data_IF_966143369331
#
_entry.id   IF_966143369331
#
_cell.length_a   1.000
_cell.length_b   1.000
_cell.length_c   1.000
_cell.angle_alpha   90.00
_cell.angle_beta   90.00
_cell.angle_gamma   90.00
#
_symmetry.space_group_name_H-M   'P 1'
#
loop_
_entity.id
_entity.type
_entity.pdbx_description
1 polymer ?
#
# COMPACT_ATOMS: atom_id res chain seq x y z
N UNK A 1 -23.52 -65.01 30.90
CA UNK A 1 -24.58 -63.83 31.14
C UNK A 1 -24.02 -62.55 31.01
N UNK A 2 -24.57 -61.98 29.51
CA UNK A 2 -23.99 -60.36 29.14
C UNK A 2 -23.93 -59.22 30.13
N UNK A 3 -23.35 -58.70 30.48
CA UNK A 3 -23.38 -57.43 30.95
C UNK A 3 -23.53 -56.66 29.89
N UNK A 4 -24.79 -55.60 29.67
CA UNK A 4 -24.71 -54.37 28.75
C UNK A 4 -24.35 -53.30 29.36
N UNK A 5 -23.27 -52.85 28.92
CA UNK A 5 -23.27 -51.12 28.90
C UNK A 5 -23.44 -50.53 27.53
N UNK A 6 -24.62 -49.63 28.24
CA UNK A 6 -25.42 -48.22 27.53
C UNK A 6 -24.52 -47.07 27.07
N UNK A 7 -23.84 -46.85 26.28
CA UNK A 7 -23.18 -45.77 25.72
C UNK A 7 -24.27 -44.54 25.69
N UNK A 8 -24.20 -43.79 26.63
CA UNK A 8 -24.99 -42.78 26.66
C UNK A 8 -24.44 -41.84 25.57
N UNK A 9 -24.34 -41.43 23.94
CA UNK A 9 -23.84 -40.72 23.30
C UNK A 9 -24.46 -39.57 23.31
N UNK A 10 -24.52 -38.96 24.12
CA UNK A 10 -24.55 -37.42 23.96
C UNK A 10 -24.46 -36.27 23.21
N UNK A 11 -24.60 -36.28 21.98
CA UNK A 11 -24.21 -35.06 20.72
C UNK A 11 -24.87 -33.87 20.97
N UNK A 12 -24.08 -33.35 21.61
CA UNK A 12 -23.98 -31.77 21.89
C UNK A 12 -23.36 -30.93 20.76
N UNK A 13 -24.29 -30.65 19.93
CA UNK A 13 -24.22 -29.76 19.05
C UNK A 13 -24.16 -28.89 19.02
N UNK A 14 -22.73 -27.93 20.04
CA UNK A 14 -22.77 -26.31 19.63
C UNK A 14 -22.32 -26.06 18.55
N UNK A 15 -23.00 -25.30 17.73
CA UNK A 15 -23.31 -25.01 16.64
C UNK A 15 -22.55 -23.29 17.10
N UNK A 16 -21.09 -23.96 16.55
CA UNK A 16 -19.64 -22.43 16.92
C UNK A 16 -20.10 -21.61 15.52
N UNK A 17 -21.09 -20.79 15.45
CA UNK A 17 -20.74 -19.86 14.20
C UNK A 17 -19.60 -18.99 14.85
N UNK A 18 -18.69 -19.19 14.48
CA UNK A 18 -17.25 -18.33 14.38
C UNK A 18 -17.95 -17.19 13.22
N UNK A 19 -18.55 -16.22 13.97
CA UNK A 19 -17.97 -14.62 13.55
C UNK A 19 -16.75 -14.25 13.51
N UNK A 20 -16.68 -14.43 12.02
CA UNK A 20 -15.08 -13.72 11.97
C UNK A 20 -15.38 -12.58 11.72
N UNK A 21 -15.34 -11.77 12.75
CA UNK A 21 -14.65 -10.67 13.23
C UNK A 21 -13.76 -9.55 12.59
N UNK A 22 -14.25 -9.45 11.58
CA UNK A 22 -13.38 -8.34 10.47
C UNK A 22 -12.19 -7.53 11.36
N UNK A 23 -11.57 -7.49 11.42
CA UNK A 23 -10.58 -6.19 12.42
C UNK A 23 -11.05 -4.97 11.57
N UNK A 24 -11.43 -4.10 12.16
CA UNK A 24 -11.55 -2.88 11.45
C UNK A 24 -10.25 -2.12 10.84
N UNK A 25 -9.73 -2.63 10.04
CA UNK A 25 -8.18 -1.69 9.89
C UNK A 25 -8.54 -0.33 9.49
N UNK A 26 -8.33 0.91 10.61
CA UNK A 26 -8.13 1.83 9.81
C UNK A 26 -7.01 2.20 9.42
N UNK A 27 -7.11 2.68 7.72
CA UNK A 27 -6.66 3.16 6.40
C UNK A 27 -6.06 4.67 7.22
N UNK A 28 -4.97 4.79 7.15
CA UNK A 28 -4.15 6.00 7.59
C UNK A 28 -2.77 6.63 6.76
N UNK A 29 -1.99 6.92 7.77
CA UNK A 29 -0.54 7.61 7.75
C UNK A 29 0.30 6.33 8.25
N UNK A 30 1.70 6.49 7.48
CA UNK A 30 2.67 5.74 8.04
C UNK A 30 3.63 6.09 7.76
N UNK A 31 4.59 6.90 8.86
CA UNK A 31 5.77 7.71 8.74
C UNK A 31 6.93 6.52 7.99
N UNK A 32 7.86 6.63 6.69
CA UNK A 32 8.64 6.43 6.55
C UNK A 32 10.15 6.87 7.34
N UNK A 33 9.92 8.07 6.79
CA UNK A 33 11.19 8.81 7.29
C UNK A 33 10.63 10.39 8.10
N UNK A 34 11.01 10.34 9.59
CA UNK A 34 10.47 11.63 9.89
C UNK A 34 10.57 12.74 9.38
N UNK A 35 9.38 13.70 8.98
CA UNK A 35 9.20 14.66 8.51
C UNK A 35 9.53 15.08 7.37
N UNK A 36 10.04 13.71 6.25
CA UNK A 36 10.50 13.93 5.13
C UNK A 36 9.84 12.64 4.23
N UNK A 37 9.10 11.79 4.34
CA UNK A 37 8.82 10.63 4.03
C UNK A 37 7.15 10.43 4.66
N UNK A 38 6.47 10.02 4.03
CA UNK A 38 5.73 9.75 4.37
C UNK A 38 4.36 8.59 3.43
N UNK A 39 3.48 7.89 3.99
CA UNK A 39 2.52 6.92 2.80
C UNK A 39 1.64 7.59 3.40
N UNK A 40 0.13 7.53 2.72
CA UNK A 40 -1.09 7.29 2.94
C UNK A 40 -1.76 6.29 2.48
N UNK A 41 -2.75 5.25 3.48
CA UNK A 41 -2.92 4.05 2.57
C UNK A 41 -4.08 4.39 2.45
N UNK A 42 -4.51 4.48 1.15
CA UNK A 42 -6.12 4.32 0.38
C UNK A 42 -6.10 2.62 0.23
N UNK A 43 -7.30 2.23 0.30
CA UNK A 43 -7.46 0.85 -0.20
C UNK A 43 -9.19 0.89 -0.51
N UNK A 44 -9.51 -0.21 -1.18
CA UNK A 44 -10.68 -0.81 -1.95
C UNK A 44 -11.40 -1.49 -0.97
N UNK A 45 -12.55 -1.66 -0.84
CA UNK A 45 -13.41 -2.44 -0.19
C UNK A 45 -15.00 -1.74 0.89
N UNK A 46 -15.79 -2.44 0.31
CA UNK A 46 -17.22 -1.92 1.29
C UNK A 46 -17.29 -1.68 2.79
N UNK A 47 -16.36 -3.12 3.20
CA UNK A 47 -16.31 -3.10 5.17
C UNK A 47 -15.01 -3.57 5.06
N UNK A 48 -14.65 -4.88 4.28
CA UNK A 48 -13.20 -5.60 4.40
C UNK A 48 -12.30 -4.99 3.02
N UNK A 49 -11.15 -4.60 3.81
CA UNK A 49 -10.42 -4.06 2.68
C UNK A 49 -9.64 -4.91 1.87
N UNK A 50 -9.90 -5.04 0.07
CA UNK A 50 -9.38 -5.74 -0.75
C UNK A 50 -8.04 -5.50 -1.04
N UNK A 51 -7.93 -4.36 -1.14
CA UNK A 51 -6.71 -3.83 -1.66
C UNK A 51 -6.02 -2.52 -1.53
N UNK A 52 -5.06 -2.06 -1.60
CA UNK A 52 -4.21 -0.52 -1.59
C UNK A 52 -3.92 -0.14 -2.96
N UNK A 53 -3.91 0.86 -2.78
CA UNK A 53 -3.27 2.22 -3.64
C UNK A 53 -2.63 3.36 -2.92
N UNK A 54 -1.62 2.89 -2.80
CA UNK A 54 -0.57 4.11 -1.60
C UNK A 54 -0.25 5.65 -2.19
N UNK A 55 -0.39 6.07 -1.00
CA UNK A 55 -0.27 7.64 -1.47
C UNK A 55 1.05 8.11 -1.02
N UNK A 56 2.40 8.09 -2.05
CA UNK A 56 3.82 8.22 -1.26
C UNK A 56 3.75 9.92 -1.35
N UNK A 57 4.12 10.50 -0.06
CA UNK A 57 4.29 11.89 0.13
C UNK A 57 6.02 11.83 0.52
N UNK A 58 6.48 13.13 -0.17
CA UNK A 58 8.20 13.25 -0.05
C UNK A 58 8.20 14.93 -0.38
N UNK A 59 8.35 15.39 1.31
CA UNK A 59 9.11 16.69 1.41
C UNK A 59 9.93 17.11 0.43
N UNK A 60 10.19 18.05 -0.65
CA UNK A 60 10.90 18.60 -1.83
C UNK A 60 11.19 19.87 -1.11
N UNK A 61 12.21 20.62 -1.90
CA UNK A 61 12.83 21.70 -1.46
C UNK A 61 12.10 23.04 -1.93
N UNK A 62 12.02 24.10 -0.97
CA UNK A 62 11.29 25.23 -1.92
C UNK A 62 9.73 25.44 -1.72
N UNK A 63 9.16 24.57 -0.56
CA UNK A 63 7.78 23.90 -0.61
C UNK A 63 7.29 23.13 -1.72
N UNK A 64 7.95 22.90 -2.23
CA UNK A 64 7.44 21.39 -3.23
C UNK A 64 7.33 20.49 -2.30
N UNK A 65 6.48 19.79 -2.79
CA UNK A 65 5.69 18.15 -2.27
C UNK A 65 5.77 17.40 -3.13
N UNK A 66 6.36 16.45 -3.85
CA UNK A 66 6.54 15.38 -4.36
C UNK A 66 5.29 14.06 -3.93
N UNK A 67 4.80 14.18 -5.03
CA UNK A 67 3.18 12.90 -4.47
C UNK A 67 3.60 11.87 -5.79
N UNK A 68 3.91 10.73 -5.48
CA UNK A 68 3.68 9.32 -6.15
C UNK A 68 2.45 8.52 -5.29
N UNK A 69 1.60 7.92 -6.85
CA UNK A 69 0.53 7.60 -6.54
C UNK A 69 -0.54 8.77 -6.89
N UNK A 70 -1.58 8.24 -6.17
CA UNK A 70 -3.19 8.58 -5.68
C UNK A 70 -3.54 7.27 -5.14
N UNK A 71 -5.13 7.56 -5.02
CA UNK A 71 -6.05 7.05 -3.72
C UNK A 71 -6.92 6.10 -5.26
N UNK A 72 -7.61 5.41 -4.61
CA UNK A 72 -9.36 4.73 -5.28
C UNK A 72 -10.03 5.63 -5.24
N UNK A 73 -9.94 6.97 -5.02
CA UNK A 73 -10.96 7.88 -5.13
C UNK A 73 -12.18 7.93 -4.40
N UNK A 74 -13.46 7.98 -4.67
CA UNK A 74 -14.84 7.94 -3.91
C UNK A 74 -15.03 6.82 -3.26
N UNK A 75 -15.79 6.58 -1.93
CA UNK A 75 -16.72 5.65 -1.90
C UNK A 75 -17.61 5.69 -2.11
N UNK A 76 -18.55 4.93 -2.78
CA UNK A 76 -20.27 4.81 -3.48
C UNK A 76 -20.62 6.07 -2.96
N UNK A 77 -20.97 7.27 -3.66
CA UNK A 77 -21.80 7.59 -3.16
C UNK A 77 -23.24 7.65 -3.08
N UNK A 78 -24.22 7.95 -2.53
CA UNK A 78 -25.49 7.01 -2.04
C UNK A 78 -26.75 7.77 -2.64
N UNK A 79 -26.64 8.10 -4.28
CA UNK A 79 -28.21 8.61 -4.38
C UNK A 79 -28.31 7.57 -6.09
N UNK A 80 -29.04 7.69 -6.82
CA UNK A 80 -30.32 6.82 -7.26
C UNK A 80 -29.61 5.82 -8.31
N UNK A 81 -30.23 4.77 -9.32
CA UNK A 81 -29.52 4.08 -10.39
C UNK A 81 -28.95 4.66 -11.46
N UNK A 82 -28.82 5.95 -12.23
CA UNK A 82 -28.55 6.22 -13.19
C UNK A 82 -26.91 6.44 -13.39
N UNK A 83 -26.16 6.62 -12.17
CA UNK A 83 -24.44 7.43 -12.77
C UNK A 83 -23.92 6.67 -11.49
N UNK A 84 -22.73 5.95 -12.17
CA UNK A 84 -21.81 5.61 -11.13
C UNK A 84 -20.96 6.65 -10.77
N UNK A 85 -20.79 7.02 -9.69
CA UNK A 85 -19.74 7.96 -8.85
C UNK A 85 -17.83 7.85 -8.15
N UNK A 86 -17.27 6.86 -9.07
CA UNK A 86 -16.24 6.90 -8.38
C UNK A 86 -15.22 6.66 -10.39
N UNK A 87 -14.21 7.38 -10.78
CA UNK A 87 -13.34 6.94 -11.51
C UNK A 87 -13.43 5.57 -11.22
N UNK A 88 -13.06 4.50 -10.13
CA UNK A 88 -12.58 3.27 -10.30
C UNK A 88 -13.79 2.22 -10.19
N UNK A 89 -14.96 2.75 -9.52
CA UNK A 89 -16.36 2.10 -9.74
C UNK A 89 -17.00 1.67 -11.25
N UNK A 90 -16.63 2.76 -11.97
CA UNK A 90 -17.54 2.82 -13.20
C UNK A 90 -16.64 1.92 -14.10
N UNK A 91 -15.43 1.36 -14.42
CA UNK A 91 -14.60 0.45 -14.82
C UNK A 91 -14.78 -1.25 -13.99
N UNK A 92 -15.69 -1.43 -13.19
CA UNK A 92 -15.75 -2.70 -12.82
C UNK A 92 -15.57 -3.06 -11.71
N UNK A 93 -15.73 -2.94 -10.64
CA UNK A 93 -16.23 -3.54 -9.24
C UNK A 93 -15.27 -3.92 -8.10
N UNK A 94 -14.48 -2.77 -8.00
CA UNK A 94 -13.93 -2.15 -6.62
C UNK A 94 -14.45 -0.81 -6.21
N UNK A 95 -15.10 -1.35 -4.48
CA UNK A 95 -15.31 0.28 -4.00
C UNK A 95 -14.17 1.14 -3.20
N UNK A 96 -13.99 2.15 -3.46
CA UNK A 96 -13.32 2.62 -2.37
C UNK A 96 -13.50 1.99 -1.37
N UNK A 97 -12.37 2.37 0.21
CA UNK A 97 -12.76 2.19 1.42
C UNK A 97 -13.43 3.48 1.92
N UNK A 98 -12.87 4.41 1.27
CA UNK A 98 -12.96 5.44 2.10
C UNK A 98 -12.93 6.70 1.00
N UNK A 99 -13.51 8.05 1.05
CA UNK A 99 -13.66 8.66 -0.15
C UNK A 99 -12.57 9.24 -0.32
N UNK A 100 -11.99 9.62 -1.18
CA UNK A 100 -10.56 11.09 -1.80
C UNK A 100 -10.62 12.07 -0.93
N UNK A 101 -11.80 12.48 -0.41
CA UNK A 101 -11.30 13.67 0.48
C UNK A 101 -10.57 14.07 2.05
N UNK A 102 -10.83 12.44 2.13
CA UNK A 102 -10.57 11.47 3.38
C UNK A 102 -9.16 11.34 3.33
N UNK A 103 -8.47 10.84 2.21
CA UNK A 103 -7.01 10.95 1.91
C UNK A 103 -6.60 12.53 1.82
N UNK A 104 -7.10 13.03 1.29
CA UNK A 104 -6.73 14.06 0.56
C UNK A 104 -6.21 14.91 1.70
N UNK A 105 -7.76 15.02 3.47
CA UNK A 105 -7.36 15.18 4.66
C UNK A 105 -6.18 14.65 5.26
N UNK A 106 -6.03 13.38 4.95
CA UNK A 106 -4.51 12.94 5.67
C UNK A 106 -3.25 13.48 4.82
N UNK A 107 -3.66 13.63 3.99
CA UNK A 107 -2.46 14.40 2.71
C UNK A 107 -2.30 15.75 3.16
N UNK A 108 -3.01 16.66 3.80
CA UNK A 108 -3.05 17.94 3.87
C UNK A 108 -2.38 17.60 5.06
N UNK A 109 -2.95 17.14 6.22
CA UNK A 109 -1.86 16.84 7.63
C UNK A 109 -0.61 16.87 7.60
N UNK A 110 -0.19 15.65 6.58
CA UNK A 110 1.39 15.71 6.65
C UNK A 110 2.08 16.99 5.88
N UNK A 111 1.34 17.22 4.92
CA UNK A 111 2.00 18.59 4.09
C UNK A 111 2.03 20.11 4.91
N UNK A 112 0.78 20.31 5.77
CA UNK A 112 0.99 21.43 6.78
C UNK A 112 1.55 21.15 8.32
N UNK A 113 1.28 19.92 9.11
CA UNK A 113 1.20 19.49 9.79
C UNK A 113 2.90 18.97 10.46
N UNK A 114 3.34 18.22 9.61
CA UNK A 114 4.69 17.20 9.38
C UNK A 114 5.72 18.09 8.39
N UNK A 115 5.36 18.65 7.41
CA UNK A 115 6.26 19.10 6.71
C UNK A 115 6.54 20.54 6.78
N UNK A 116 5.37 21.28 7.74
CA UNK A 116 5.27 22.78 7.86
C UNK A 116 5.30 23.65 6.49
N UNK A 117 4.52 23.35 5.46
CA UNK A 117 4.35 23.22 4.34
C UNK A 117 2.94 24.21 4.37
N UNK A 118 3.04 25.35 4.09
CA UNK A 118 1.80 26.11 4.11
C UNK A 118 0.75 25.95 2.78
N UNK A 119 -0.48 25.50 2.70
CA UNK A 119 -1.16 25.41 1.24
C UNK A 119 -1.03 26.42 0.46
N UNK A 120 -1.46 27.99 0.69
CA UNK A 120 -0.90 28.56 -0.34
C UNK A 120 0.47 28.93 -0.85
N UNK A 121 1.76 28.15 -0.28
CA UNK A 121 3.09 28.36 -0.68
C UNK A 121 3.31 26.41 -1.39
N UNK A 122 2.45 25.84 -1.38
CA UNK A 122 2.86 24.43 -1.73
C UNK A 122 2.68 24.40 -3.10
N UNK A 123 4.20 23.59 -3.39
CA UNK A 123 3.81 23.14 -5.12
C UNK A 123 3.77 21.88 -5.23
N UNK A 124 2.37 21.36 -5.40
CA UNK A 124 2.41 19.62 -5.33
C UNK A 124 2.76 19.28 -6.80
N UNK A 125 4.10 17.95 -6.72
CA UNK A 125 4.75 17.43 -7.82
C UNK A 125 4.12 15.80 -7.91
N UNK A 126 2.98 16.28 -8.61
CA UNK A 126 2.59 14.32 -9.01
C UNK A 126 3.43 13.96 -9.74
N UNK A 127 3.68 12.83 -9.53
CA UNK A 127 3.67 11.59 -10.27
C UNK A 127 3.16 10.54 -10.96
N UNK A 128 2.73 10.00 -11.92
CA UNK A 128 1.88 8.88 -12.01
C UNK A 128 2.61 7.64 -12.15
N UNK A 129 2.18 7.02 -11.71
CA UNK A 129 3.15 5.34 -11.32
C UNK A 129 3.21 4.81 -12.43
N UNK A 130 1.97 4.45 -13.35
CA UNK A 130 1.54 4.32 -14.08
C UNK A 130 -0.17 4.73 -14.49
N UNK A 131 -0.11 4.41 -16.02
CA UNK A 131 -2.00 4.37 -16.33
C UNK A 131 -3.23 4.42 -15.88
N UNK A 132 -3.45 3.63 -14.70
CA UNK A 132 -4.23 3.26 -14.00
C UNK A 132 -5.17 4.19 -13.04
N UNK A 133 -6.45 4.39 -13.14
CA UNK A 133 -7.50 5.12 -12.41
C UNK A 133 -7.07 5.50 -10.54
N UNK A 134 -6.70 4.20 -10.08
CA UNK A 134 -6.26 4.01 -8.87
C UNK A 134 -5.23 4.83 -8.26
N UNK A 135 -4.23 5.47 -9.54
CA UNK A 135 -2.81 6.09 -9.57
C UNK A 135 -2.94 7.63 -9.73
N UNK A 136 -3.94 7.74 -10.76
CA UNK A 136 -4.04 9.62 -10.84
C UNK A 136 -5.83 9.41 -11.03
N UNK A 137 -7.02 10.20 -10.33
CA UNK A 137 -8.06 10.43 -10.33
C UNK A 137 -8.23 11.57 -9.86
N UNK A 138 -9.37 12.51 -10.28
CA UNK A 138 -9.44 13.46 -10.20
C UNK A 138 -10.58 14.00 -8.91
N UNK A 139 -11.27 12.94 -8.47
CA UNK A 139 -11.13 12.83 -7.29
C UNK A 139 -10.11 13.41 -6.36
N UNK A 140 -9.33 12.85 -5.86
CA UNK A 140 -8.27 13.24 -4.86
C UNK A 140 -7.50 14.79 -5.40
N UNK A 141 -7.52 14.49 -6.69
CA UNK A 141 -6.71 16.28 -7.21
C UNK A 141 -8.06 17.65 -6.98
N UNK A 142 -9.00 17.14 -7.06
CA UNK A 142 -10.25 18.00 -6.81
C UNK A 142 -10.53 18.31 -5.34
N UNK A 143 -10.25 17.32 -4.35
CA UNK A 143 -10.27 17.38 -3.17
C UNK A 143 -9.21 18.48 -2.51
N UNK A 144 -7.79 17.84 -2.99
CA UNK A 144 -6.79 19.13 -2.88
C UNK A 144 -7.04 20.62 -2.96
N UNK A 145 -7.39 20.93 -4.69
CA UNK A 145 -7.19 21.83 -4.75
C UNK A 145 -8.35 22.51 -4.38
N UNK A 146 -9.40 22.01 -4.54
CA UNK A 146 -10.76 23.02 -4.47
C UNK A 146 -11.25 22.88 -3.28
N UNK A 147 -11.17 21.83 -2.98
CA UNK A 147 -11.84 21.55 -0.95
C UNK A 147 -11.04 22.25 -0.07
N UNK A 148 -9.08 21.55 -0.08
CA UNK A 148 -8.77 22.24 0.74
C UNK A 148 -7.69 23.41 0.41
N UNK A 149 -7.96 23.93 -0.76
CA UNK A 149 -7.38 25.67 -1.00
C UNK A 149 -5.70 25.34 -1.35
N UNK A 150 -5.29 24.39 -1.65
CA UNK A 150 -4.29 24.23 -2.56
C UNK A 150 -4.32 24.67 -3.66
N UNK A 151 -3.23 25.33 -4.27
CA UNK A 151 -3.08 26.43 -5.19
C UNK A 151 -3.09 25.76 -6.82
N UNK A 152 -4.16 25.49 -7.33
CA UNK A 152 -4.00 24.60 -8.38
C UNK A 152 -2.82 25.26 -9.56
N UNK A 153 -2.68 26.43 -9.75
CA UNK A 153 -1.74 26.72 -10.60
C UNK A 153 -0.38 26.40 -10.23
N UNK A 154 0.15 25.99 -9.04
CA UNK A 154 1.45 25.51 -9.03
C UNK A 154 1.42 24.07 -9.26
N UNK A 155 0.21 23.15 -9.31
CA UNK A 155 0.05 22.08 -9.32
C UNK A 155 1.03 21.50 -10.69
N UNK A 156 1.71 20.45 -10.70
CA UNK A 156 2.16 19.48 -12.15
C UNK A 156 1.52 18.07 -11.98
N UNK A 157 1.02 17.45 -12.93
CA UNK A 157 0.93 15.80 -12.82
C UNK A 157 2.59 15.71 -14.08
N UNK A 158 3.01 14.28 -13.72
CA UNK A 158 3.82 14.19 -14.11
C UNK A 158 3.71 12.48 -15.16
N UNK A 159 3.40 12.31 -16.18
CA UNK A 159 3.00 10.77 -16.53
C UNK A 159 4.16 10.62 -17.60
N UNK A 160 4.61 9.21 -17.99
CA UNK A 160 5.35 8.35 -18.32
C UNK A 160 4.91 8.50 -20.02
N UNK A 161 5.63 8.92 -21.21
CA UNK A 161 4.87 9.23 -22.41
C UNK A 161 4.43 7.87 -23.10
N UNK A 162 4.67 7.19 -22.94
CA UNK A 162 3.44 5.33 -22.92
C UNK A 162 2.38 5.84 -22.17
N UNK A 163 1.69 6.42 -21.16
CA UNK A 163 0.41 6.61 -20.38
C UNK A 163 0.55 7.77 -20.36
N UNK A 164 0.88 8.46 -20.99
CA UNK A 164 0.37 10.50 -21.33
C UNK A 164 -0.93 10.37 -22.09
N UNK A 165 -1.30 9.43 -22.93
CA UNK A 165 -2.22 9.70 -24.18
C UNK A 165 -3.92 9.05 -22.99
N UNK A 166 -3.70 7.91 -22.08
CA UNK A 166 -4.37 7.47 -21.65
C UNK A 166 -4.59 8.29 -20.24
N UNK A 167 -3.73 8.55 -19.49
CA UNK A 167 -4.19 9.56 -18.35
C UNK A 167 -4.54 11.28 -18.66
N UNK A 168 -4.32 11.34 -19.83
CA UNK A 168 -4.68 13.12 -19.59
C UNK A 168 -5.78 13.25 -20.86
N UNK A 169 -6.72 12.33 -21.16
CA UNK A 169 -7.70 11.66 -21.58
C UNK A 169 -9.06 12.29 -21.13
N UNK A 170 -10.40 12.66 -21.53
CA UNK A 170 -11.22 13.26 -21.11
C UNK A 170 -12.84 12.41 -22.19
N UNK A 171 -12.25 11.47 -22.50
CA UNK A 171 -13.34 10.62 -23.66
C UNK A 171 -13.24 9.10 -22.61
N UNK A 172 -14.86 8.87 -22.24
CA UNK A 172 -14.49 7.08 -22.64
C UNK A 172 -14.29 6.34 -23.47
N UNK A 173 -13.00 5.33 -22.91
CA UNK A 173 -12.34 4.86 -23.51
C UNK A 173 -10.86 5.31 -24.18
N UNK A 174 -10.01 6.02 -23.35
CA UNK A 174 -8.73 6.29 -23.60
C UNK A 174 -7.88 5.67 -23.91
N UNK A 175 -7.30 5.75 -25.42
CA UNK A 175 -5.72 4.88 -25.62
C UNK A 175 -5.96 4.05 -26.93
N UNK A 176 -5.76 3.04 -27.27
CA UNK A 176 -5.20 2.24 -28.57
C UNK A 176 -6.51 1.04 -28.91
N UNK A 177 -7.46 1.10 -28.37
CA UNK A 177 -8.73 0.02 -28.30
C UNK A 177 -8.71 -0.93 -27.50
N UNK A 178 -9.62 -1.23 -26.55
CA UNK A 178 -10.75 -1.87 -27.31
C UNK A 178 -11.80 -2.30 -26.27
N UNK A 179 -13.01 -1.83 -26.66
CA UNK A 179 -14.57 -1.97 -26.13
C UNK A 179 -15.02 -1.48 -24.89
N UNK A 180 -16.37 -0.97 -24.22
CA UNK A 180 -16.98 -0.24 -23.20
C UNK A 180 -17.82 -1.75 -22.29
N UNK A 181 -17.34 -2.73 -22.55
CA UNK A 181 -17.89 -3.92 -21.84
C UNK A 181 -16.93 -4.86 -21.84
N UNK A 182 -15.72 -4.71 -21.81
CA UNK A 182 -14.61 -5.53 -21.59
C UNK A 182 -13.43 -5.01 -20.60
N UNK A 183 -14.22 -6.08 -19.15
CA UNK A 183 -13.29 -5.62 -17.54
C UNK A 183 -12.29 -6.04 -17.96
N UNK A 184 -11.28 -6.63 -19.03
CA UNK A 184 -9.66 -6.73 -18.99
C UNK A 184 -9.34 -5.72 -20.42
N UNK A 185 -9.71 -4.37 -20.35
CA UNK A 185 -9.38 -3.37 -21.86
C UNK A 185 -7.63 -3.21 -20.76
N UNK A 186 -6.86 -3.18 -21.77
CA UNK A 186 -5.48 -2.88 -21.14
C UNK A 186 -5.25 -1.11 -21.03
N UNK A 187 -5.98 -0.57 -21.42
CA UNK A 187 -6.36 1.09 -21.96
C UNK A 187 -6.99 1.58 -20.59
N UNK A 188 -7.24 1.00 -19.29
CA UNK A 188 -8.01 1.76 -18.28
C UNK A 188 -7.13 2.86 -17.78
N UNK A 189 -7.93 3.94 -17.63
CA UNK A 189 -7.59 5.53 -17.50
C UNK A 189 -8.31 6.69 -17.66
N UNK A 190 -7.76 7.74 -16.49
CA UNK A 190 -8.33 8.55 -15.82
C UNK A 190 -9.41 9.20 -16.55
N UNK A 191 -10.84 9.96 -15.99
CA UNK A 191 -11.80 9.21 -16.35
C UNK A 191 -12.88 9.27 -16.83
N UNK A 192 -14.35 8.58 -16.71
CA UNK A 192 -15.69 8.75 -16.68
C UNK A 192 -16.81 9.34 -15.53
N UNK A 193 -16.27 11.16 -15.51
CA UNK A 193 -18.49 11.43 -14.69
C UNK A 193 -17.54 13.11 -14.81
N UNK A 194 -16.41 13.32 -14.19
CA UNK A 194 -15.74 14.72 -14.47
C UNK A 194 -14.68 14.56 -15.28
N UNK A 195 -15.20 14.69 -16.89
CA UNK A 195 -13.74 15.13 -17.36
C UNK A 195 -12.71 16.22 -16.47
N UNK A 196 -11.52 15.98 -16.82
CA UNK A 196 -10.20 16.63 -16.94
C UNK A 196 -10.61 18.51 -16.83
N UNK A 197 -11.01 19.03 -16.58
CA UNK A 197 -11.23 20.57 -16.54
C UNK A 197 -9.77 20.60 -17.24
N UNK A 198 -10.05 21.82 -18.29
CA UNK A 198 -8.78 22.26 -19.13
C UNK A 198 -7.77 22.77 -18.58
N UNK A 199 -8.32 23.71 -17.29
CA UNK A 199 -7.08 23.81 -15.93
C UNK A 199 -6.07 22.62 -15.62
N UNK A 200 -6.79 21.17 -15.09
CA UNK A 200 -5.88 20.36 -15.08
C UNK A 200 -4.66 19.77 -16.45
N UNK A 201 -5.45 19.50 -17.17
CA UNK A 201 -5.06 19.02 -18.63
C UNK A 201 -3.79 19.72 -18.47
N UNK A 202 -3.85 21.37 -18.72
CA UNK A 202 -2.78 22.06 -18.73
C UNK A 202 -1.60 21.52 -17.80
N UNK A 203 -1.67 20.91 -16.67
CA UNK A 203 -1.18 20.42 -15.84
C UNK A 203 -0.05 19.24 -15.92
N UNK A 204 -0.42 18.39 -17.06
CA UNK A 204 -0.02 17.47 -17.46
C UNK A 204 0.74 17.25 -18.27
N UNK A 205 2.70 16.46 -17.96
CA UNK A 205 4.22 16.43 -18.08
C UNK A 205 4.18 15.23 -18.36
N UNK A 206 4.65 15.35 -20.06
CA UNK A 206 5.43 13.99 -20.38
C UNK A 206 6.82 13.64 -19.42
N UNK A 207 7.03 12.55 -19.23
CA UNK A 207 8.30 11.93 -18.91
C UNK A 207 8.97 11.28 -20.02
N UNK A 208 10.06 11.18 -19.86
CA UNK A 208 11.21 10.02 -20.81
C UNK A 208 10.37 10.13 -22.54
N UNK A 209 10.60 9.22 -23.24
CA UNK A 209 10.52 8.48 -24.24
C UNK A 209 9.78 7.32 -24.52
N UNK A 210 8.72 6.95 -25.33
CA UNK A 210 8.15 5.45 -25.72
C UNK A 210 8.57 4.43 -25.24
N UNK A 211 10.40 4.29 -25.59
CA UNK A 211 11.19 3.64 -25.75
C UNK A 211 12.28 3.58 -24.46
N UNK A 212 12.18 3.89 -23.67
CA UNK A 212 12.98 3.81 -22.48
C UNK A 212 13.37 2.54 -22.29
N UNK A 213 14.65 2.43 -21.52
CA UNK A 213 14.83 1.31 -21.37
C UNK A 213 14.48 1.15 -19.83
N UNK A 214 14.48 -0.54 -19.05
CA UNK A 214 14.39 -0.68 -17.57
C UNK A 214 15.65 -0.10 -16.85
N UNK A 215 15.20 0.56 -15.55
CA UNK A 215 15.98 1.53 -15.10
C UNK A 215 16.61 2.79 -15.78
N UNK A 216 16.44 3.14 -16.91
CA UNK A 216 16.35 5.03 -17.63
C UNK A 216 15.84 5.52 -16.81
N UNK A 217 17.03 6.77 -15.85
CA UNK A 217 16.50 7.37 -15.33
C UNK A 217 15.18 8.45 -16.58
N UNK A 218 13.76 8.71 -16.11
CA UNK A 218 13.15 9.72 -17.08
C UNK A 218 13.17 11.27 -15.92
N UNK A 219 13.40 11.07 -15.02
CA UNK A 219 13.16 12.51 -13.99
C UNK A 219 14.24 12.83 -12.98
N UNK A 220 15.05 13.38 -12.85
CA UNK A 220 16.17 13.88 -11.51
C UNK A 220 15.20 14.54 -10.57
N UNK A 221 14.94 14.74 -9.25
CA UNK A 221 14.65 15.98 -8.47
C UNK A 221 15.53 15.81 -7.28
N UNK A 222 15.71 17.12 -6.68
CA UNK A 222 15.98 17.50 -5.14
C UNK A 222 14.97 17.21 -4.31
N UNK A 223 15.22 16.22 -2.95
CA UNK A 223 14.16 16.52 -2.08
C UNK A 223 15.35 16.95 -0.43
N UNK A 224 14.49 16.79 0.53
CA UNK A 224 15.06 17.15 2.12
C UNK A 224 15.77 15.76 2.03
N UNK A 225 15.43 14.53 1.38
CA UNK A 225 16.27 13.27 1.72
C UNK A 225 17.14 13.12 0.60
N UNK A 226 17.79 14.03 0.06
CA UNK A 226 18.71 14.27 -1.43
C UNK A 226 18.00 13.74 -2.88
N UNK A 227 18.63 13.49 -3.79
CA UNK A 227 18.56 13.17 -5.22
C UNK A 227 17.62 11.67 -4.85
N UNK A 228 16.50 12.42 -5.27
CA UNK A 228 15.53 11.48 -5.96
C UNK A 228 15.47 10.85 -7.96
N UNK A 229 15.24 10.16 -8.17
CA UNK A 229 15.43 9.44 -9.65
C UNK A 229 13.67 8.89 -9.97
N UNK A 230 12.98 9.33 -10.60
CA UNK A 230 12.11 8.75 -11.26
C UNK A 230 12.99 7.75 -12.74
N UNK A 231 12.73 6.54 -12.74
CA UNK A 231 13.15 5.43 -13.62
C UNK A 231 12.28 4.76 -14.26
N UNK A 232 12.23 4.52 -15.71
CA UNK A 232 11.33 3.57 -16.05
C UNK A 232 11.25 2.42 -15.39
N UNK A 233 10.12 2.15 -15.27
CA UNK A 233 9.74 0.40 -14.83
C UNK A 233 9.82 -0.67 -15.35
N UNK A 234 9.86 -1.75 -15.48
CA UNK A 234 9.58 -2.97 -16.63
C UNK A 234 8.49 -2.89 -17.20
N UNK A 235 7.91 -2.91 -18.46
CA UNK A 235 7.02 -2.55 -19.03
C UNK A 235 6.60 -4.28 -19.80
N UNK A 236 5.37 -4.54 -18.99
CA UNK A 236 4.39 -5.94 -19.24
C UNK A 236 4.08 -5.50 -20.87
N UNK A 237 4.62 -7.05 -21.51
CA UNK A 237 3.90 -6.67 -22.83
C UNK A 237 2.33 -7.04 -22.98
N UNK A 238 1.83 -6.58 -22.75
CA UNK A 238 0.14 -6.32 -22.56
C UNK A 238 0.28 -4.87 -23.19
N UNK A 239 0.66 -4.13 -23.80
CA UNK A 239 0.26 -3.24 -25.00
C UNK A 239 -0.34 -1.92 -24.16
N UNK A 240 -0.30 -1.96 -22.73
CA UNK A 240 -0.83 -0.67 -22.69
C UNK A 240 -0.96 0.05 -21.25
N UNK A 241 -1.18 -1.02 -20.27
CA UNK A 241 -2.11 -0.70 -18.58
C UNK A 241 -0.50 -0.39 -18.17
N UNK A 242 0.60 -0.70 -18.06
CA UNK A 242 2.04 -0.60 -17.52
C UNK A 242 2.96 -0.60 -17.82
N UNK A 243 2.74 -0.12 -19.39
CA UNK A 243 3.89 0.56 -20.56
C UNK A 243 4.56 1.29 -20.30
N UNK A 244 3.91 2.57 -19.29
CA UNK A 244 4.80 3.89 -19.30
C UNK A 244 4.85 3.48 -17.48
N UNK A 245 5.15 2.30 -16.38
CA UNK A 245 5.19 2.13 -15.52
C UNK A 245 6.52 3.25 -15.43
N UNK A 246 7.00 3.14 -14.29
CA UNK A 246 7.91 4.27 -13.59
C UNK A 246 8.12 4.09 -11.79
N UNK A 247 9.35 3.96 -11.75
CA UNK A 247 9.74 3.95 -10.06
C UNK A 247 10.29 5.07 -9.37
N UNK A 248 10.33 4.56 -8.07
CA UNK A 248 10.99 5.92 -7.71
C UNK A 248 12.38 5.75 -6.68
N UNK A 249 13.26 5.94 -6.76
CA UNK A 249 14.58 6.07 -6.55
C UNK A 249 15.42 6.88 -5.58
N UNK A 250 15.95 6.15 -4.38
CA UNK A 250 16.29 7.41 -3.78
C UNK A 250 17.21 6.50 -3.29
N UNK A 251 19.04 6.72 -3.80
CA UNK A 251 20.24 5.97 -3.22
C UNK A 251 20.93 6.01 -2.12
N UNK A 252 20.57 7.61 -1.35
CA UNK A 252 20.47 8.02 -0.54
C UNK A 252 20.31 6.94 0.60
N UNK A 253 19.22 6.89 0.61
CA UNK A 253 18.29 6.21 1.63
C UNK A 253 18.23 4.60 1.30
N UNK A 254 18.65 4.02 0.58
CA UNK A 254 18.81 3.14 -0.27
C UNK A 254 17.49 2.46 -0.33
N UNK A 255 16.22 3.19 -1.12
CA UNK A 255 15.07 3.11 -1.32
C UNK A 255 14.54 2.92 -2.78
N UNK A 256 13.81 1.80 -2.94
CA UNK A 256 12.38 2.30 -4.27
C UNK A 256 11.48 2.12 -3.90
N UNK A 257 9.96 2.90 -4.98
CA UNK A 257 8.89 2.60 -4.77
C UNK A 257 8.75 2.28 -5.76
N UNK A 258 8.18 1.04 -6.22
CA UNK A 258 7.73 -0.11 -7.29
C UNK A 258 6.36 0.52 -8.08
N UNK A 259 6.22 1.27 -8.64
CA UNK A 259 4.97 2.25 -9.30
C UNK A 259 4.11 0.83 -10.12
N UNK A 260 4.26 -0.46 -10.24
CA UNK A 260 3.84 -1.29 -10.47
C UNK A 260 3.68 -2.66 -9.54
N UNK A 261 2.51 -3.58 -8.98
CA UNK A 261 2.49 -4.25 -8.34
C UNK A 261 2.73 -6.05 -9.09
N UNK A 262 3.21 -7.05 -8.32
CA UNK A 262 3.22 -8.34 -9.01
C UNK A 262 3.63 -8.27 -10.21
N UNK A 263 5.13 -7.97 -10.61
CA UNK A 263 5.54 -8.74 -11.91
C UNK A 263 6.96 -8.61 -12.04
N UNK A 264 7.51 -8.81 -12.95
CA UNK A 264 8.74 -8.69 -13.48
C UNK A 264 9.26 -7.62 -13.16
N UNK A 265 10.00 -7.03 -12.23
CA UNK A 265 10.64 -5.77 -11.53
C UNK A 265 11.97 -5.46 -12.48
N UNK A 266 12.36 -3.99 -12.38
CA UNK A 266 13.65 -3.90 -12.78
C UNK A 266 14.46 -4.23 -11.76
N UNK A 267 15.47 -4.95 -11.93
CA UNK A 267 17.02 -5.08 -11.01
C UNK A 267 17.13 -3.84 -10.68
N UNK A 268 17.40 -3.99 -8.69
CA UNK A 268 18.18 -2.64 -8.13
C UNK A 268 18.83 -3.50 -7.15
N UNK A 269 19.87 -3.23 -6.55
CA UNK A 269 20.76 -4.05 -5.34
C UNK A 269 19.81 -4.73 -4.57
N UNK A 270 20.05 -5.95 -4.22
CA UNK A 270 19.12 -6.67 -3.46
C UNK A 270 19.12 -5.43 -1.66
N UNK A 271 20.20 -4.24 -1.23
CA UNK A 271 20.08 -4.05 -0.20
C UNK A 271 19.46 -3.10 -0.14
N UNK A 272 18.50 -2.64 -0.65
CA UNK A 272 17.37 -1.64 -0.68
C UNK A 272 16.24 -2.01 -0.33
N UNK A 273 15.49 -1.11 0.47
CA UNK A 273 14.18 -1.18 0.51
C UNK A 273 13.28 -1.16 -0.14
N UNK A 274 12.64 -2.17 -0.77
CA UNK A 274 11.22 -1.95 -1.93
C UNK A 274 10.00 -1.50 -1.10
N UNK A 275 9.62 -0.48 -1.54
CA UNK A 275 7.73 -0.27 -1.09
C UNK A 275 7.24 0.17 -2.77
N UNK A 276 5.50 -0.69 -2.41
CA UNK A 276 5.16 -0.72 -3.43
C UNK A 276 3.86 -0.01 -3.57
N UNK A 277 3.68 0.27 -4.53
CA UNK A 277 2.41 1.26 -4.67
C UNK A 277 0.38 0.05 -4.50
N UNK A 278 0.94 -1.02 -4.68
CA UNK A 278 -0.31 -2.05 -4.13
C UNK A 278 0.16 -2.58 -3.16
N UNK A 279 0.93 -1.87 -2.27
CA UNK A 279 0.69 -3.06 -0.89
C UNK A 279 1.87 -2.27 0.02
N UNK A 280 1.26 -2.26 1.19
CA UNK A 280 2.33 -1.68 2.61
C UNK A 280 1.46 -1.43 3.58
N UNK A 281 0.47 -2.35 3.78
CA UNK A 281 -0.09 -2.69 5.09
C UNK A 281 0.68 -3.57 5.21
N UNK A 282 1.26 -3.61 6.89
CA UNK A 282 1.73 -4.99 7.31
C UNK A 282 0.28 -6.03 7.38
N UNK A 283 0.38 -6.43 6.37
CA UNK A 283 -0.64 -7.98 6.23
C UNK A 283 -1.25 -8.19 4.96
N UNK A 284 -0.58 -8.73 4.11
CA UNK A 284 -1.34 -10.15 3.27
C UNK A 284 -2.49 -9.81 3.15
N UNK A 285 -2.87 -8.60 2.04
CA UNK A 285 -4.58 -8.89 1.00
C UNK A 285 -4.34 -10.07 0.22
N UNK A 286 -2.89 -10.86 -0.21
CA UNK A 286 -2.60 -12.12 -0.94
C UNK A 286 -2.28 -12.66 0.03
N UNK A 287 -2.92 -12.91 0.79
CA UNK A 287 -3.13 -14.38 1.62
C UNK A 287 -3.54 -15.11 0.12
N UNK A 288 -2.24 -15.75 -0.07
CA UNK A 288 -1.95 -17.16 -0.74
C UNK A 288 -3.44 -18.57 -0.35
N UNK A 289 -4.01 -18.84 -0.25
CA UNK A 289 -4.77 -19.13 0.42
C UNK A 289 -4.10 -20.46 1.07
N UNK A 290 -3.87 -20.06 2.47
CA UNK A 290 -3.56 -20.79 3.84
C UNK A 290 -4.70 -20.64 3.79
N UNK A 291 -5.95 -21.96 3.69
CA UNK A 291 -6.53 -21.83 5.11
C UNK A 291 -6.39 -21.58 6.01
N UNK A 292 -7.02 -20.96 6.64
CA UNK A 292 -7.24 -20.93 8.30
C UNK A 292 -6.52 -22.16 9.00
N UNK A 293 -5.28 -22.13 9.59
CA UNK A 293 -5.31 -23.09 10.32
C UNK A 293 -5.87 -24.14 11.07
N UNK A 294 -6.35 -24.91 10.99
CA UNK A 294 -7.33 -25.81 11.78
C UNK A 294 -6.92 -25.45 13.01
N UNK A 295 -7.29 -24.97 14.25
CA UNK A 295 -6.44 -25.18 15.24
C UNK A 295 -5.79 -26.28 15.17
N UNK A 296 -4.93 -26.19 15.41
CA UNK A 296 -3.86 -27.33 15.70
C UNK A 296 -2.34 -26.59 15.36
N UNK A 297 -1.76 -26.53 16.36
CA UNK A 297 -0.70 -26.57 16.82
C UNK A 297 -0.01 -24.46 16.21
N UNK A 298 -0.22 -23.62 17.17
CA UNK A 298 0.83 -22.43 17.26
C UNK A 298 1.97 -22.89 17.41
N UNK A 299 3.05 -22.73 16.62
CA UNK A 299 4.77 -23.35 16.60
C UNK A 299 4.94 -22.17 17.54
N UNK A 300 5.44 -21.00 17.06
CA UNK A 300 5.81 -20.08 17.97
C UNK A 300 4.62 -19.23 18.83
N UNK A 301 4.42 -19.21 20.37
CA UNK A 301 3.73 -18.39 20.75
C UNK A 301 4.04 -17.09 21.69
N UNK A 302 3.43 -16.01 20.86
CA UNK A 302 4.18 -14.75 21.48
C UNK A 302 3.07 -14.10 22.34
N UNK A 303 3.63 -13.50 23.38
CA UNK A 303 2.36 -13.33 24.55
C UNK A 303 3.40 -12.54 25.72
N UNK A 304 2.34 -11.31 25.96
CA UNK A 304 1.70 -10.58 25.96
C UNK A 304 1.21 -10.11 24.71
N UNK A 305 0.54 -9.97 23.38
CA UNK A 305 0.42 -9.29 22.48
C UNK A 305 -0.96 -8.53 22.18
N UNK A 306 -1.24 -6.70 22.48
CA UNK A 306 -0.35 -6.02 22.31
C UNK A 306 0.67 -6.44 23.82
N UNK A 307 1.83 -5.68 23.69
CA UNK A 307 2.95 -5.50 24.95
C UNK A 307 3.38 -4.37 25.29
N UNK A 308 3.61 -4.18 25.95
CA UNK A 308 3.78 -2.73 26.97
C UNK A 308 5.89 -3.09 26.76
N UNK A 309 6.52 -3.95 28.21
CA UNK A 309 8.10 -3.85 28.38
C UNK A 309 8.29 -5.06 28.24
N UNK A 310 7.63 -6.46 28.20
CA UNK A 310 8.23 -7.56 27.77
C UNK A 310 7.79 -8.33 27.08
N UNK A 311 8.55 -9.68 26.19
CA UNK A 311 7.35 -10.15 25.17
C UNK A 311 8.37 -12.05 25.87
N UNK A 312 7.03 -12.63 25.94
CA UNK A 312 7.49 -14.39 26.11
C UNK A 312 7.06 -15.22 24.57
N UNK A 313 7.68 -15.53 24.07
CA UNK A 313 8.06 -16.79 22.89
C UNK A 313 8.16 -17.70 23.78
N UNK A 314 7.19 -18.60 23.47
CA UNK A 314 6.94 -19.91 23.46
C UNK A 314 7.56 -20.75 22.78
N UNK A 315 8.34 -21.85 22.29
CA UNK A 315 8.13 -22.22 20.94
C UNK A 315 7.57 -23.83 21.44
N UNK A 316 6.82 -24.72 20.54
CA UNK A 316 6.02 -25.67 20.39
C UNK A 316 6.91 -26.63 20.19
N UNK A 317 6.91 -27.93 21.26
CA UNK A 317 7.48 -29.02 21.66
C UNK A 317 7.76 -29.52 20.37
N UNK A 318 6.93 -29.69 19.41
CA UNK A 318 6.72 -30.41 17.99
C UNK A 318 7.79 -29.39 16.92
N UNK A 319 8.37 -28.08 17.01
CA UNK A 319 9.48 -27.76 16.41
C UNK A 319 11.06 -28.26 17.01
N UNK A 320 11.74 -28.56 15.73
CA UNK A 320 13.19 -28.40 15.97
C UNK A 320 13.95 -26.80 16.73
N UNK A 321 14.86 -26.92 17.18
CA UNK A 321 15.48 -25.50 17.77
C UNK A 321 16.03 -24.50 16.47
N UNK A 322 15.28 -23.36 16.93
CA UNK A 322 15.46 -22.74 15.88
C UNK A 322 15.74 -20.94 16.31
N UNK A 323 16.08 -20.16 15.24
CA UNK A 323 16.98 -18.78 15.53
C UNK A 323 15.23 -17.71 15.52
N UNK A 324 15.24 -17.00 16.49
CA UNK A 324 14.19 -16.20 16.63
C UNK A 324 14.93 -14.82 16.48
N UNK A 325 14.17 -14.04 15.29
CA UNK A 325 14.93 -12.30 15.02
C UNK A 325 13.63 -11.71 15.58
N UNK A 326 13.94 -10.43 16.42
CA UNK A 326 12.64 -9.43 15.96
C UNK A 326 13.24 -8.04 15.23
N UNK A 327 12.39 -7.87 13.93
CA UNK A 327 12.59 -6.73 14.15
C UNK A 327 11.58 -5.79 14.17
N UNK A 328 11.90 -4.03 13.80
CA UNK A 328 11.36 -3.47 14.32
C UNK A 328 10.13 -3.39 12.43
N UNK A 329 9.55 -2.23 12.56
CA UNK A 329 8.56 -1.86 10.80
C UNK A 329 9.77 -1.46 9.96
N UNK A 330 10.96 -0.64 10.21
CA UNK A 330 11.90 -0.43 9.56
C UNK A 330 12.66 -2.10 9.54
N UNK A 331 12.85 -3.00 9.43
CA UNK A 331 13.70 -3.79 9.35
C UNK A 331 14.72 -4.03 10.19
N UNK A 332 14.99 -3.24 10.87
CA UNK A 332 16.03 -3.01 11.92
C UNK A 332 16.08 -4.03 13.32
N UNK A 333 16.94 -4.71 12.75
CA UNK A 333 16.94 -6.23 14.19
C UNK A 333 17.05 -5.52 15.56
N UNK A 334 15.68 -5.90 16.40
CA UNK A 334 16.08 -5.51 17.93
C UNK A 334 16.83 -6.37 19.06
N UNK A 335 16.43 -7.91 18.41
CA UNK A 335 17.19 -8.95 19.24
C UNK A 335 16.94 -10.11 18.58
N UNK A 336 18.25 -11.16 18.97
CA UNK A 336 17.91 -12.03 17.93
C UNK A 336 18.59 -13.22 19.21
N UNK A 337 18.03 -14.72 19.19
CA UNK A 337 17.91 -15.68 19.99
C UNK A 337 18.00 -16.73 19.38
N UNK A 338 18.38 -18.29 19.98
CA UNK A 338 18.01 -19.50 19.49
C UNK A 338 16.94 -19.65 20.65
N UNK A 339 15.82 -20.43 20.54
CA UNK A 339 14.97 -21.21 21.25
C UNK A 339 14.61 -22.91 20.81
N UNK A 340 14.73 -23.51 22.07
CA UNK A 340 14.95 -24.77 21.76
C UNK A 340 13.45 -25.11 21.75
N UNK A 341 12.90 -26.56 21.32
CA UNK A 341 12.08 -27.07 21.06
C UNK A 341 10.87 -26.64 22.56
N UNK A 342 9.89 -26.64 22.80
CA UNK A 342 8.71 -26.85 24.05
C UNK A 342 9.75 -25.07 24.99
N UNK A 343 10.40 -25.08 24.65
CA UNK A 343 11.18 -23.67 25.96
C UNK A 343 10.93 -22.53 25.56
N UNK A 344 10.48 -21.32 26.44
CA UNK A 344 10.00 -20.11 26.80
C UNK A 344 11.41 -18.94 27.03
N UNK A 345 11.21 -18.18 26.45
CA UNK A 345 12.24 -17.17 26.18
C UNK A 345 11.59 -15.68 26.89
N UNK A 346 11.59 -15.01 27.60
CA UNK A 346 11.28 -13.59 28.16
C UNK A 346 12.66 -12.63 27.49
N UNK A 347 11.83 -11.37 26.63
CA UNK A 347 12.64 -10.41 26.33
C UNK A 347 11.97 -9.19 27.19
N UNK A 348 12.86 -8.28 27.40
CA UNK A 348 12.51 -6.83 27.33
C UNK A 348 12.22 -6.15 26.33
N UNK A 349 11.26 -5.03 25.80
CA UNK A 349 11.09 -4.13 24.89
C UNK A 349 10.61 -2.96 25.51
N UNK A 350 10.76 -2.79 26.98
CA UNK A 350 10.44 -1.63 27.21
C UNK A 350 10.97 -0.20 26.72
N UNK A 351 12.47 -0.44 26.20
CA UNK A 351 13.16 0.33 25.71
C UNK A 351 12.83 0.78 24.36
N UNK A 352 12.00 -0.19 23.52
CA UNK A 352 11.76 -0.24 22.26
C UNK A 352 10.86 0.69 21.90
N UNK A 353 10.94 1.63 20.87
CA UNK A 353 9.68 2.63 20.13
C UNK A 353 8.31 1.61 20.26
N UNK A 354 7.21 2.20 20.31
CA UNK A 354 5.87 1.93 20.03
C UNK A 354 6.19 2.05 18.74
N UNK A 355 5.01 0.52 18.48
CA UNK A 355 4.88 0.26 16.52
C UNK A 355 4.61 -1.12 16.33
N UNK A 356 4.81 -1.66 15.50
CA UNK A 356 4.41 -2.78 15.02
C UNK A 356 6.21 -3.81 14.38
N UNK A 357 5.64 -4.51 15.35
CA UNK A 357 7.63 -5.47 14.83
C UNK A 357 7.24 -7.07 14.47
N UNK A 358 8.32 -7.53 13.29
CA UNK A 358 8.50 -8.47 12.80
C UNK A 358 8.96 -9.68 13.56
N UNK A 359 8.37 -10.87 14.00
CA UNK A 359 9.27 -12.21 14.62
C UNK A 359 9.67 -13.06 13.39
N UNK A 360 10.70 -13.37 13.10
CA UNK A 360 11.23 -14.10 12.23
C UNK A 360 11.85 -15.47 12.82
N UNK A 361 10.96 -16.66 12.68
CA UNK A 361 11.79 -17.83 13.11
C UNK A 361 12.28 -18.58 11.59
N UNK A 362 13.55 -19.00 12.27
CA UNK A 362 14.24 -20.10 11.28
C UNK A 362 15.27 -21.50 11.48
N UNK A 363 15.02 -22.38 11.22
CA UNK A 363 15.64 -23.60 11.45
C UNK A 363 16.56 -24.09 10.48
N UNK A 364 16.86 -23.31 9.67
CA UNK A 364 17.61 -23.95 8.15
C UNK A 364 16.49 -24.76 7.33
N UNK A 365 15.65 -25.32 7.56
CA UNK A 365 14.57 -25.60 6.30
C UNK A 365 13.43 -24.96 6.40
N UNK A 366 13.26 -24.42 7.76
CA UNK A 366 11.61 -23.35 7.80
C UNK A 366 11.86 -21.92 8.10
N UNK A 367 11.66 -20.89 7.42
CA UNK A 367 11.51 -19.69 7.62
C UNK A 367 10.30 -19.21 7.88
N UNK A 368 9.57 -18.58 8.93
CA UNK A 368 8.33 -17.81 9.36
C UNK A 368 8.27 -17.13 9.98
N UNK A 369 7.34 -15.52 9.95
CA UNK A 369 7.29 -14.67 10.40
C UNK A 369 5.75 -14.86 11.06
N UNK A 370 5.60 -13.69 12.46
CA UNK A 370 4.75 -13.26 13.15
C UNK A 370 4.33 -11.64 13.32
N UNK A 371 3.46 -11.18 13.51
CA UNK A 371 3.73 -10.15 14.17
C UNK A 371 2.72 -9.37 15.45
N UNK A 372 3.60 -8.68 16.45
CA UNK A 372 3.15 -7.74 17.52
C UNK A 372 3.22 -6.34 17.44
N UNK A 373 2.22 -6.13 18.32
CA UNK A 373 2.03 -4.59 18.69
C UNK A 373 2.96 -4.62 20.03
N UNK A 374 3.50 -3.40 19.95
CA UNK A 374 4.31 -2.56 21.45
C UNK A 374 3.74 -1.44 21.72
N UNK A 375 2.87 -1.17 22.74
CA UNK A 375 1.84 -0.60 22.94
C UNK A 375 2.33 0.57 24.69
N UNK A 376 2.02 1.55 25.16
CA UNK A 376 2.40 2.13 26.45
C UNK A 376 1.87 1.23 27.64
#
# INVERSE_FOLDING_TARGET
>A
MKTTYTLLFVSLFISLSLSLRAQNITLGKEQIIRDSFYVVHSGEGNNTLTGLSNIYLIKGKNDTVWIFGAGYGNKNGTVPPSYPLSDIAYYGRVTAYRNAIDDARITDTIIHSNFGISKSSAKLMFITPHGHLDHINMEFLSSLCDSLGYNRNALNIFVHGNDYKLASCNKPYCGDTLHPQDPNNPYFGAPFDVPWNNTYIKKFKKLGASKDSCNQVVKTFTSVLGTCYVVKGKSVANGGHTDGTVNLDNPSHKFRIDGAGAGTQCRVDPSWIIYHIHGNLPGNLAVSRLSPPKEKNEFVKVFPNPSRDELNFLLSSELENGNIAVYDAFGIRKVAFTLSAGMSKKISCGQWPRGFYSIVFSNGNNIRSEKIVLIE
#
